data_IF_910753435483
#
_entry.id   IF_910753435483
#
_cell.length_a   1.000
_cell.length_b   1.000
_cell.length_c   1.000
_cell.angle_alpha   90.00
_cell.angle_beta   90.00
_cell.angle_gamma   90.00
#
_symmetry.space_group_name_H-M   'P 1'
#
loop_
_entity.id
_entity.type
_entity.pdbx_description
1 polymer ?
#
# COMPACT_ATOMS: atom_id res chain seq x y z
N UNK A 1 -7.85 -21.22 -1.07
CA UNK A 1 -6.65 -20.48 0.24
C UNK A 1 -5.30 -19.70 -0.48
N UNK A 2 -4.53 -20.35 -1.09
CA UNK A 2 -3.47 -19.68 -1.84
C UNK A 2 -3.52 -18.89 -2.83
N UNK A 3 -4.58 -18.62 -3.62
CA UNK A 3 -5.41 -17.61 -4.10
C UNK A 3 -5.53 -16.18 -4.00
N UNK A 4 -6.14 -16.96 -2.45
CA UNK A 4 -7.20 -15.33 -1.21
C UNK A 4 -5.61 -14.41 -0.90
N UNK A 5 -4.21 -15.11 -0.90
CA UNK A 5 -3.63 -14.82 -0.18
C UNK A 5 -2.71 -13.87 -0.88
N UNK A 6 -2.42 -14.24 -1.96
CA UNK A 6 -1.71 -13.83 -3.57
C UNK A 6 -2.72 -12.47 -4.05
N UNK A 7 -3.92 -12.82 -3.55
CA UNK A 7 -4.79 -11.50 -3.73
C UNK A 7 -4.64 -10.50 -2.85
N UNK A 8 -4.90 -11.13 -1.20
CA UNK A 8 -3.80 -9.94 -0.84
C UNK A 8 -2.97 -8.80 -0.29
N UNK A 9 -1.63 -9.94 -1.27
CA UNK A 9 -0.07 -9.60 -1.27
C UNK A 9 -0.12 -8.37 -2.02
N UNK A 10 -1.35 -8.76 -3.41
CA UNK A 10 -1.00 -8.39 -4.85
C UNK A 10 -1.98 -6.47 -4.67
N UNK A 11 -3.08 -7.25 -3.69
CA UNK A 11 -4.01 -5.73 -3.21
C UNK A 11 -2.97 -5.10 -2.30
N UNK A 12 -2.36 -5.36 -1.49
CA UNK A 12 -1.51 -4.51 -0.51
C UNK A 12 -0.66 -3.68 -1.44
N UNK A 13 0.18 -4.29 -1.99
CA UNK A 13 1.31 -3.50 -2.62
C UNK A 13 1.15 -2.48 -3.61
N UNK A 14 -0.19 -2.52 -4.25
CA UNK A 14 -1.06 -1.99 -5.05
C UNK A 14 -1.52 -0.51 -4.46
N UNK A 15 -1.52 -1.13 -3.41
CA UNK A 15 -2.72 0.27 -2.59
C UNK A 15 -1.35 0.93 -1.89
N UNK A 16 0.08 0.46 -1.74
CA UNK A 16 0.62 1.07 -1.12
C UNK A 16 1.75 1.85 -1.81
N UNK A 17 1.76 1.09 -3.19
CA UNK A 17 2.17 2.05 -4.44
C UNK A 17 1.86 3.13 -4.37
N UNK A 18 0.30 2.98 -4.46
CA UNK A 18 -0.22 4.45 -4.72
C UNK A 18 -0.01 5.30 -3.87
N UNK A 19 0.03 4.85 -2.47
CA UNK A 19 0.27 5.95 -1.49
C UNK A 19 1.71 6.45 -1.22
N UNK A 20 2.66 5.87 -2.20
CA UNK A 20 4.00 5.87 -1.75
C UNK A 20 4.45 7.00 -2.09
N UNK A 21 3.91 8.22 -3.04
CA UNK A 21 3.88 9.15 -3.53
C UNK A 21 3.69 10.52 -3.27
N UNK A 22 4.19 11.80 -2.52
CA UNK A 22 4.24 12.46 -1.84
C UNK A 22 2.75 13.36 -1.86
N UNK A 23 2.53 14.00 -3.10
CA UNK A 23 1.68 14.51 -3.81
C UNK A 23 -0.03 13.68 -3.89
N UNK A 24 0.07 12.36 -3.99
CA UNK A 24 -1.02 11.78 -3.60
C UNK A 24 -1.20 11.50 -2.20
N UNK A 25 0.14 11.51 -0.79
CA UNK A 25 -0.47 11.58 0.29
C UNK A 25 -1.34 12.80 0.82
N UNK A 26 -0.69 13.64 0.15
CA UNK A 26 -1.53 15.65 0.17
C UNK A 26 -2.63 14.92 0.10
N UNK A 27 -2.78 14.27 -1.60
CA UNK A 27 -4.83 14.29 -1.96
C UNK A 27 -5.63 13.75 -1.25
N UNK A 28 -4.79 12.70 -0.40
CA UNK A 28 -5.19 11.55 0.93
C UNK A 28 -5.69 12.67 1.66
N UNK A 29 -4.71 12.84 2.65
CA UNK A 29 -5.19 14.18 3.32
C UNK A 29 -5.72 14.77 3.34
N UNK A 30 -5.78 15.70 2.16
CA UNK A 30 -7.21 16.65 1.99
C UNK A 30 -8.50 16.08 2.29
N UNK A 31 -8.45 14.98 0.96
CA UNK A 31 -9.98 14.41 0.98
C UNK A 31 -10.15 13.81 2.18
N UNK A 32 -9.03 13.56 3.39
CA UNK A 32 -9.67 13.34 4.50
C UNK A 32 -10.48 14.19 5.62
N UNK A 33 -10.42 15.48 5.04
CA UNK A 33 -10.78 16.96 5.59
C UNK A 33 -12.26 16.83 4.91
N UNK A 34 -12.38 17.14 3.84
CA UNK A 34 -13.52 17.19 3.07
C UNK A 34 -13.44 15.99 1.49
N UNK A 35 -14.59 16.24 0.73
CA UNK A 35 -14.88 15.80 -0.62
C UNK A 35 -14.44 17.08 -1.16
N UNK A 36 -14.05 16.78 -2.46
CA UNK A 36 -12.41 17.75 -3.55
C UNK A 36 -13.11 17.49 -4.94
N UNK A 37 -13.48 18.57 -5.67
CA UNK A 37 -13.16 18.58 -6.85
C UNK A 37 -12.02 18.68 -7.77
N UNK A 38 -11.77 17.55 -8.99
CA UNK A 38 -10.75 18.24 -9.50
C UNK A 38 -9.90 19.56 -9.46
N UNK A 39 -10.83 20.80 -9.86
CA UNK A 39 -10.51 22.19 -9.53
C UNK A 39 -9.91 22.56 -8.66
N UNK A 40 -10.44 22.28 -7.41
CA UNK A 40 -10.40 22.32 -5.94
C UNK A 40 -8.91 22.12 -5.72
N UNK A 41 -8.41 20.61 -5.99
CA UNK A 41 -7.06 20.10 -5.44
C UNK A 41 -5.85 20.69 -6.21
N UNK A 42 -6.38 20.70 -7.76
CA UNK A 42 -5.53 22.10 -8.59
C UNK A 42 -5.10 23.36 -8.00
N UNK A 43 -6.13 23.85 -7.22
CA UNK A 43 -5.80 24.96 -7.30
C UNK A 43 -4.81 24.87 -5.49
N UNK A 44 -5.46 24.33 -4.59
CA UNK A 44 -4.79 24.08 -3.56
C UNK A 44 -3.28 23.79 -3.58
N UNK A 45 -3.16 22.56 -4.61
CA UNK A 45 -1.82 22.14 -5.06
C UNK A 45 -1.04 22.72 -5.58
N UNK A 46 -1.24 23.66 -6.28
CA UNK A 46 -0.89 24.82 -7.41
C UNK A 46 -0.15 23.54 -8.29
N UNK A 47 -1.31 22.70 -8.82
CA UNK A 47 -0.79 21.81 -9.78
C UNK A 47 -1.80 21.51 -11.23
N UNK A 48 -1.33 21.57 -12.48
CA UNK A 48 -2.18 21.30 -13.39
C UNK A 48 -3.21 20.22 -13.48
N UNK A 49 -4.14 20.41 -13.49
CA UNK A 49 -5.42 19.76 -13.29
C UNK A 49 -5.17 18.17 -14.25
N UNK A 50 -4.77 17.92 -15.59
CA UNK A 50 -4.24 16.71 -16.05
C UNK A 50 -3.16 16.02 -14.80
N UNK A 51 -2.11 16.32 -14.54
CA UNK A 51 -1.73 15.78 -13.26
C UNK A 51 -2.52 15.35 -12.17
N UNK A 52 -3.34 16.41 -11.71
CA UNK A 52 -4.27 15.57 -10.67
C UNK A 52 -4.83 14.41 -11.03
N UNK A 53 -5.46 14.46 -12.14
CA UNK A 53 -6.36 13.69 -12.96
C UNK A 53 -6.04 12.07 -12.72
N UNK A 54 -4.57 12.47 -13.38
CA UNK A 54 -3.72 11.19 -13.14
C UNK A 54 -3.38 10.51 -11.54
N UNK A 55 -3.20 11.41 -10.77
CA UNK A 55 -2.71 10.86 -9.65
C UNK A 55 -4.18 10.29 -8.89
N UNK A 56 -5.34 10.94 -9.11
CA UNK A 56 -6.69 10.50 -8.72
C UNK A 56 -7.27 9.05 -9.35
N UNK A 57 -7.08 8.95 -10.42
CA UNK A 57 -7.03 7.50 -11.38
C UNK A 57 -5.91 6.66 -10.58
N UNK A 58 -4.45 6.87 -10.34
CA UNK A 58 -4.18 5.54 -9.50
C UNK A 58 -4.75 5.42 -8.26
N UNK A 59 -5.08 6.22 -7.42
CA UNK A 59 -5.53 6.03 -6.30
C UNK A 59 -6.93 5.66 -6.50
N UNK A 60 -7.68 5.94 -7.34
CA UNK A 60 -8.83 5.20 -7.43
C UNK A 60 -9.21 3.79 -7.69
N UNK A 61 -7.94 3.69 -8.82
CA UNK A 61 -7.88 1.92 -9.03
C UNK A 61 -7.18 1.13 -7.78
N UNK A 62 -6.53 1.54 -7.09
CA UNK A 62 -6.12 1.11 -6.18
C UNK A 62 -7.13 1.26 -4.42
N UNK A 63 -7.91 1.42 -4.85
CA UNK A 63 -9.39 1.71 -4.51
C UNK A 63 -9.12 2.71 -2.87
N UNK A 64 -8.97 3.67 -2.85
CA UNK A 64 -8.73 4.63 -1.82
C UNK A 64 -9.43 6.04 -1.94
N UNK A 65 -9.82 6.34 -2.88
CA UNK A 65 -10.61 7.23 -3.47
C UNK A 65 -12.06 6.60 -4.18
N UNK A 66 -12.66 7.17 -3.90
CA UNK A 66 -14.39 7.24 -4.52
C UNK A 66 -14.13 8.45 -5.60
N UNK A 67 -14.80 8.00 -6.63
CA UNK A 67 -15.07 9.28 -7.76
C UNK A 67 -16.72 9.61 -7.71
N UNK A 68 -17.08 10.74 -7.40
CA UNK A 68 -19.00 10.96 -7.49
C UNK A 68 -19.13 12.02 -8.24
N UNK A 69 -20.11 11.00 -9.54
CA UNK A 69 -20.49 12.23 -10.06
C UNK A 69 -22.13 13.14 -10.24
N UNK A 70 -21.65 14.52 -9.47
CA UNK A 70 -23.22 15.61 -9.30
C UNK A 70 -22.84 16.50 -10.64
N UNK A 71 -24.19 16.22 -11.28
CA UNK A 71 -24.22 17.00 -12.64
C UNK A 71 -23.38 17.12 -13.22
N UNK A 72 -22.62 18.19 -13.50
CA UNK A 72 -21.49 18.51 -14.53
C UNK A 72 -19.78 18.25 -13.58
N UNK A 73 -19.96 18.31 -12.48
CA UNK A 73 -18.61 18.45 -11.10
C UNK A 73 -18.69 16.46 -11.38
N UNK A 74 -17.61 16.07 -11.11
CA UNK A 74 -17.00 15.22 -10.59
C UNK A 74 -15.89 15.48 -9.19
N UNK A 75 -16.98 15.02 -8.42
CA UNK A 75 -15.65 14.79 -6.96
C UNK A 75 -15.21 13.87 -6.57
N UNK A 76 -14.15 13.91 -5.20
CA UNK A 76 -13.77 12.64 -4.84
C UNK A 76 -13.82 13.13 -3.48
N UNK A 77 -14.33 11.35 -2.90
CA UNK A 77 -14.11 11.42 -1.47
C UNK A 77 -13.13 10.25 -1.01
N UNK A 78 -12.76 9.63 -0.08
CA UNK A 78 -12.04 9.21 0.43
C UNK A 78 -12.82 7.90 0.71
N UNK A 79 -12.33 6.73 0.38
CA UNK A 79 -12.75 5.12 0.60
C UNK A 79 -12.28 4.81 1.90
N UNK A 80 -13.33 4.62 2.79
CA UNK A 80 -12.94 4.64 4.37
C UNK A 80 -13.12 3.43 4.41
N UNK A 81 -13.62 2.38 3.54
CA UNK A 81 -13.84 1.34 3.14
C UNK A 81 -12.38 0.38 2.73
N UNK A 82 -12.20 1.29 1.84
CA UNK A 82 -10.97 0.88 1.13
C UNK A 82 -9.39 0.62 1.86
N UNK A 83 -9.66 2.22 2.48
CA UNK A 83 -8.43 2.13 3.86
C UNK A 83 -8.48 1.35 4.69
N UNK A 84 -9.26 0.74 5.38
CA UNK A 84 -9.69 -0.22 6.44
C UNK A 84 -9.80 -1.46 6.15
N UNK A 85 -9.84 -1.51 4.89
CA UNK A 85 -9.56 -3.58 4.12
C UNK A 85 -7.88 -3.67 4.12
N UNK A 86 -7.28 -2.18 3.60
CA UNK A 86 -6.24 -2.13 3.21
C UNK A 86 -5.24 -2.36 4.75
N UNK A 87 -5.63 -1.49 5.79
CA UNK A 87 -4.93 -1.52 7.05
C UNK A 87 -5.41 -3.12 7.77
N UNK A 88 -6.70 -3.88 7.73
CA UNK A 88 -6.83 -5.13 7.94
C UNK A 88 -6.02 -6.00 6.85
N UNK A 89 -5.98 -6.04 5.96
CA UNK A 89 -5.45 -6.72 5.04
C UNK A 89 -4.00 -7.19 5.03
N UNK A 90 -3.26 -5.80 5.25
CA UNK A 90 -1.58 -5.70 6.02
C UNK A 90 -1.70 -5.77 7.66
N UNK A 91 -2.28 -5.91 7.75
CA UNK A 91 -3.00 -6.60 9.51
C UNK A 91 -2.33 -8.29 9.24
N UNK A 92 -3.15 -9.03 8.59
CA UNK A 92 -3.64 -10.28 8.12
C UNK A 92 -2.03 -11.01 7.60
N UNK A 93 -1.21 -10.01 6.90
CA UNK A 93 -0.30 -10.38 5.90
C UNK A 93 0.96 -10.42 7.23
N UNK A 94 1.15 -9.23 7.66
CA UNK A 94 2.22 -9.51 8.82
C UNK A 94 2.01 -10.37 9.88
N UNK A 95 0.87 -10.94 10.28
CA UNK A 95 0.13 -12.27 11.11
C UNK A 95 0.43 -13.47 10.61
N UNK A 96 0.40 -13.55 9.08
CA UNK A 96 0.59 -14.87 8.73
C UNK A 96 2.39 -15.17 8.84
N UNK A 97 2.17 -16.48 9.02
CA UNK A 97 3.29 -17.24 9.28
C UNK A 97 4.17 -17.04 7.40
N UNK A 98 5.10 -17.32 7.37
CA UNK A 98 5.71 -16.95 5.73
C UNK A 98 5.62 -18.13 5.24
N UNK A 99 5.85 -19.41 6.00
CA UNK A 99 5.70 -20.58 5.44
C UNK A 99 4.02 -20.94 4.30
N UNK A 100 3.32 -19.84 4.81
CA UNK A 100 1.54 -20.02 4.59
C UNK A 100 1.79 -19.26 3.18
N UNK A 101 2.66 -17.79 2.96
CA UNK A 101 2.46 -17.23 2.29
C UNK A 101 2.81 -17.84 0.57
N UNK A 102 2.41 -17.67 -0.39
CA UNK A 102 2.40 -17.95 -1.87
C UNK A 102 3.72 -16.86 -2.31
N UNK A 103 4.78 -17.38 -3.12
CA UNK A 103 5.53 -16.43 -3.52
C UNK A 103 6.61 -16.25 -2.54
N UNK A 104 6.38 -16.78 -1.20
CA UNK A 104 7.52 -16.57 -0.55
C UNK A 104 8.45 -17.91 0.09
N UNK A 105 8.26 -19.13 -1.22
CA UNK A 105 9.14 -20.25 -0.72
C UNK A 105 10.17 -20.21 -0.75
N UNK A 106 11.04 -19.73 -1.36
CA UNK A 106 12.84 -19.56 -1.30
C UNK A 106 12.79 -18.91 -0.15
N UNK A 107 12.54 -17.93 -0.15
CA UNK A 107 12.56 -17.39 1.11
C UNK A 107 12.50 -17.98 2.44
N UNK A 108 11.37 -18.81 2.82
CA UNK A 108 10.85 -19.56 3.85
C UNK A 108 11.73 -21.18 3.81
N UNK A 109 12.20 -21.27 2.80
CA UNK A 109 13.09 -22.90 2.60
C UNK A 109 14.60 -21.78 3.53
N UNK A 110 15.00 -20.61 3.13
CA UNK A 110 15.92 -20.10 3.44
C UNK A 110 16.64 -19.21 5.06
N UNK A 111 14.95 -19.19 5.20
CA UNK A 111 14.69 -19.11 6.76
C UNK A 111 14.78 -20.12 7.75
N UNK A 112 14.21 -21.05 6.95
CA UNK A 112 14.45 -22.35 8.04
C UNK A 112 15.55 -22.80 8.20
N UNK A 113 16.58 -22.69 6.99
CA UNK A 113 18.26 -23.39 7.38
C UNK A 113 18.96 -22.48 7.65
N UNK A 114 18.75 -21.25 8.49
CA UNK A 114 19.34 -20.20 8.68
C UNK A 114 20.48 -20.33 9.79
N UNK A 115 20.24 -21.08 10.89
CA UNK A 115 20.67 -22.13 11.90
C UNK A 115 22.13 -22.91 11.23
N UNK A 116 21.58 -23.49 9.94
CA UNK A 116 22.65 -24.56 9.48
C UNK A 116 23.47 -23.67 8.52
N UNK A 117 23.91 -22.34 8.59
CA UNK A 117 24.02 -21.64 7.39
C UNK A 117 25.21 -21.06 8.01
N UNK A 118 26.48 -21.54 7.46
CA UNK A 118 27.96 -21.31 8.16
C UNK A 118 28.45 -20.19 8.02
N UNK A 119 27.71 -19.00 6.85
CA UNK A 119 28.29 -17.94 6.54
C UNK A 119 27.63 -16.87 7.74
N UNK A 120 26.30 -17.57 8.02
CA UNK A 120 25.27 -16.42 9.02
C UNK A 120 25.76 -16.98 10.49
N UNK A 121 26.97 -18.29 10.96
CA UNK A 121 27.09 -18.56 12.41
C UNK A 121 28.46 -17.78 12.50
N UNK A 122 29.15 -17.58 10.92
CA UNK A 122 30.39 -16.89 11.63
C UNK A 122 30.18 -15.69 11.53
N UNK A 123 29.25 -14.92 10.93
CA UNK A 123 28.76 -13.50 10.97
C UNK A 123 28.29 -13.06 12.63
N UNK A 124 27.18 -14.19 13.19
CA UNK A 124 26.68 -13.99 14.28
C UNK A 124 27.97 -14.14 15.25
N UNK A 125 28.85 -15.02 15.47
CA UNK A 125 29.98 -15.33 15.98
C UNK A 125 30.42 -13.84 16.62
N UNK A 126 30.90 -13.04 15.54
CA UNK A 126 31.51 -11.60 15.45
C UNK A 126 30.50 -10.55 16.19
N UNK A 127 29.50 -10.81 16.08
CA UNK A 127 28.45 -9.78 15.92
C UNK A 127 27.98 -9.89 18.10
N UNK A 128 27.70 -11.57 18.38
CA UNK A 128 27.41 -11.74 19.56
C UNK A 128 27.84 -10.77 20.77
N UNK A 129 28.97 -10.34 20.47
CA UNK A 129 29.46 -9.15 21.69
C UNK A 129 28.41 -7.64 21.44
N UNK A 130 27.90 -7.36 20.44
CA UNK A 130 27.18 -6.38 20.27
C UNK A 130 26.02 -6.63 20.69
N UNK A 131 25.47 -7.58 20.90
CA UNK A 131 23.75 -7.95 21.35
C UNK A 131 23.93 -8.42 22.68
#
# INVERSE_FOLDING_TARGET
>A
MKESERFLEKGIYKAFKALGEPTRLKIIKMLSNQGMCVCELSEVLDMLQPRISQHLKILKDAELVVENKEGYFVCYTLNKEGLERLWNDFTLFLEADVTSLPGYEKESSRMSNLSCNEKIKEIKGKLQKEC
#
